data_IF_883574145603
#
_entry.id   IF_883574145603
#
_cell.length_a   1.000
_cell.length_b   1.000
_cell.length_c   1.000
_cell.angle_alpha   90.00
_cell.angle_beta   90.00
_cell.angle_gamma   90.00
#
_symmetry.space_group_name_H-M   'P 1'
#
loop_
_entity.id
_entity.type
_entity.pdbx_description
1 polymer ?
#
# COMPACT_ATOMS: atom_id res chain seq x y z
N UNK A 1 20.48 -3.00 7.27
CA UNK A 1 20.03 -4.26 6.25
C UNK A 1 19.27 -5.33 7.00
N UNK A 2 18.58 -5.22 7.98
CA UNK A 2 17.74 -6.32 8.88
C UNK A 2 15.99 -5.88 8.00
N UNK A 3 16.03 -4.92 7.25
CA UNK A 3 14.73 -4.82 6.59
C UNK A 3 14.25 -5.97 5.43
N UNK A 4 14.93 -5.58 4.80
CA UNK A 4 15.22 -6.68 3.14
C UNK A 4 15.05 -8.04 3.88
N UNK A 5 15.71 -8.57 5.28
CA UNK A 5 15.55 -9.82 5.35
C UNK A 5 14.28 -10.16 6.26
N UNK A 6 13.06 -9.55 6.56
CA UNK A 6 11.56 -9.80 6.97
C UNK A 6 11.22 -9.65 6.28
N UNK A 7 11.49 -9.16 4.43
CA UNK A 7 10.31 -8.43 3.88
C UNK A 7 9.42 -10.20 3.12
N UNK A 8 10.45 -10.61 2.87
CA UNK A 8 9.71 -12.03 2.27
C UNK A 8 8.84 -12.91 3.47
N UNK A 9 9.06 -12.84 4.30
CA UNK A 9 8.72 -13.83 5.73
C UNK A 9 7.22 -12.51 5.84
N UNK A 10 7.20 -11.71 5.93
CA UNK A 10 5.72 -10.85 5.98
C UNK A 10 5.22 -10.77 4.59
N UNK A 11 5.51 -10.69 2.72
CA UNK A 11 5.01 -10.82 2.63
C UNK A 11 4.07 -11.88 2.18
N UNK A 12 4.72 -13.01 2.58
CA UNK A 12 4.25 -14.80 2.75
C UNK A 12 2.97 -14.90 3.65
N UNK A 13 3.06 -14.14 4.98
CA UNK A 13 1.90 -14.36 5.65
C UNK A 13 0.63 -12.97 5.38
N UNK A 14 0.63 -11.93 4.28
CA UNK A 14 -0.12 -11.35 4.19
C UNK A 14 -1.64 -12.19 3.36
N UNK A 15 -2.60 -11.59 3.44
CA UNK A 15 -3.45 -12.24 2.31
C UNK A 15 -3.69 -10.54 1.57
N UNK A 16 -3.25 -11.63 0.28
CA UNK A 16 -1.93 -10.43 -0.94
C UNK A 16 -3.85 -9.91 -1.73
N UNK A 17 -4.49 -10.40 -1.70
CA UNK A 17 -6.11 -10.78 -2.32
C UNK A 17 -6.91 -9.45 -1.62
N UNK A 18 -6.39 -8.72 -0.48
CA UNK A 18 -7.01 -7.76 0.38
C UNK A 18 -6.29 -6.25 -0.02
N UNK A 19 -5.11 -6.63 -1.36
CA UNK A 19 -3.96 -5.79 -1.69
C UNK A 19 -4.92 -4.81 -2.46
N UNK A 20 -5.18 -3.42 -2.88
CA UNK A 20 -5.53 -2.64 -3.77
C UNK A 20 -4.40 -1.71 -4.77
N UNK A 21 -4.85 -2.53 -5.80
CA UNK A 21 -4.13 -1.90 -7.22
C UNK A 21 -3.97 -1.12 -7.28
N UNK A 22 -3.30 0.00 -7.84
CA UNK A 22 -3.35 1.33 -8.33
C UNK A 22 -2.86 1.08 -9.80
N UNK A 23 -3.16 2.10 -10.89
CA UNK A 23 -2.50 1.92 -11.85
C UNK A 23 -1.62 2.79 -11.75
N UNK A 24 -0.88 2.43 -12.94
CA UNK A 24 0.60 2.84 -13.43
C UNK A 24 -0.11 4.50 -14.19
N UNK A 25 0.97 5.17 -13.67
CA UNK A 25 0.77 6.81 -14.26
C UNK A 25 -0.47 7.53 -13.80
N UNK A 26 -0.95 6.99 -12.74
CA UNK A 26 -2.33 7.76 -12.09
C UNK A 26 -1.97 7.79 -10.71
N UNK A 27 -0.49 8.30 -10.06
CA UNK A 27 -0.43 8.71 -8.56
C UNK A 27 -1.28 9.62 -7.73
N UNK A 28 -2.28 10.11 -8.96
CA UNK A 28 -3.46 11.05 -7.95
C UNK A 28 -4.45 10.10 -7.22
N UNK A 29 -4.20 8.68 -7.92
CA UNK A 29 -5.26 8.07 -7.56
C UNK A 29 -4.70 7.39 -6.04
N UNK A 30 -4.06 7.19 -6.28
CA UNK A 30 -3.16 6.59 -4.60
C UNK A 30 -3.05 8.02 -3.27
N UNK A 31 -2.67 8.87 -3.67
CA UNK A 31 -2.64 10.39 -3.22
C UNK A 31 -4.47 10.68 -2.16
N UNK A 32 -5.23 10.40 -3.57
CA UNK A 32 -6.62 10.59 -3.16
C UNK A 32 -6.90 9.50 -1.82
N UNK A 33 -6.61 8.36 -2.40
CA UNK A 33 -6.61 7.37 -1.16
C UNK A 33 -6.01 7.85 0.21
N UNK A 34 -4.84 8.53 0.10
CA UNK A 34 -4.03 8.29 1.41
C UNK A 34 -5.09 9.68 1.69
N UNK A 35 -5.18 10.29 1.51
CA UNK A 35 -6.33 11.71 1.81
C UNK A 35 -7.25 11.09 2.77
N UNK A 36 -8.29 10.62 1.91
CA UNK A 36 -9.69 9.91 2.75
C UNK A 36 -8.86 8.61 4.03
N UNK A 37 -8.01 7.85 3.86
CA UNK A 37 -7.59 6.67 5.17
C UNK A 37 -6.53 7.54 6.16
N UNK A 38 -6.30 8.46 5.55
CA UNK A 38 -5.47 9.34 6.89
C UNK A 38 -6.69 10.39 7.36
N UNK A 39 -7.31 11.09 6.90
CA UNK A 39 -7.96 11.60 7.62
C UNK A 39 -8.08 13.28 6.55
N UNK A 40 -7.36 13.39 5.87
CA UNK A 40 -6.94 14.88 5.36
C UNK A 40 -8.01 15.06 4.59
N UNK A 41 -8.89 15.15 4.07
CA UNK A 41 -9.93 15.17 3.34
C UNK A 41 -11.06 15.22 4.49
N UNK A 42 -11.44 16.63 4.67
CA UNK A 42 -13.13 16.84 5.08
C UNK A 42 -14.18 16.92 4.85
#
# INVERSE_FOLDING_TARGET
LQYCDMLPGLLQSMDLSTLKCFPPGQPEKFSAFLDKVVGLQK
#
